data_IF_418733410770
#
_entry.id   IF_418733410770
#
_cell.length_a   1.000
_cell.length_b   1.000
_cell.length_c   1.000
_cell.angle_alpha   90.00
_cell.angle_beta   90.00
_cell.angle_gamma   90.00
#
_symmetry.space_group_name_H-M   'P 1'
#
loop_
_entity.id
_entity.type
_entity.pdbx_description
1 polymer ?
2 branched ?
3 non-polymer ?
4 non-polymer ?
5 non-polymer ?
6 non-polymer ?
7 non-polymer ?
8 water ?
#
# COMPACT_ATOMS: atom_id res chain seq x y z
N UNK A 29 5.27 -4.14 36.99
CA UNK A 29 4.18 -4.69 37.85
C UNK A 29 3.10 -3.65 38.20
N UNK A 30 3.53 -2.39 38.33
CA UNK A 30 2.61 -1.33 38.66
C UNK A 30 2.00 -0.80 37.36
N UNK A 31 0.93 -1.48 36.95
CA UNK A 31 0.22 -1.12 35.72
C UNK A 31 -0.32 0.31 35.76
N UNK A 32 -0.56 0.83 36.96
CA UNK A 32 -1.05 2.21 37.09
C UNK A 32 0.02 3.25 36.78
N UNK A 33 1.28 2.83 36.63
CA UNK A 33 2.40 3.73 36.29
C UNK A 33 2.81 3.60 34.84
N UNK A 34 2.08 2.81 34.06
CA UNK A 34 2.36 2.70 32.62
C UNK A 34 2.02 4.03 31.94
N UNK A 35 3.00 4.63 31.23
CA UNK A 35 2.81 5.97 30.66
C UNK A 35 1.72 6.02 29.61
N UNK A 36 1.07 7.17 29.49
CA UNK A 36 0.27 7.50 28.31
C UNK A 36 1.20 7.74 27.11
N UNK A 37 0.71 7.48 25.88
CA UNK A 37 1.56 7.56 24.71
C UNK A 37 1.90 8.99 24.28
N UNK A 38 2.95 9.11 23.48
CA UNK A 38 3.41 10.37 22.97
C UNK A 38 3.33 10.40 21.47
N UNK A 39 3.41 11.62 20.92
CA UNK A 39 3.28 11.83 19.49
C UNK A 39 4.65 12.06 18.86
N UNK A 40 4.79 11.69 17.59
CA UNK A 40 6.02 11.96 16.85
C UNK A 40 6.34 13.44 16.90
N UNK A 41 7.61 13.76 17.10
CA UNK A 41 8.05 15.15 17.18
C UNK A 41 8.21 15.73 15.77
N UNK A 42 7.24 16.53 15.34
CA UNK A 42 7.27 17.11 13.98
C UNK A 42 8.45 18.07 13.78
N UNK A 43 8.96 18.65 14.86
CA UNK A 43 10.08 19.58 14.75
C UNK A 43 11.37 18.85 14.33
N UNK A 44 11.40 17.54 14.48
CA UNK A 44 12.57 16.76 14.09
C UNK A 44 12.68 16.55 12.57
N UNK A 45 11.65 16.91 11.81
CA UNK A 45 11.65 16.73 10.37
C UNK A 45 12.06 17.99 9.62
N UNK A 46 12.61 17.83 8.43
CA UNK A 46 12.79 18.96 7.55
C UNK A 46 11.48 19.22 6.80
N UNK A 47 11.34 20.43 6.30
CA UNK A 47 10.15 20.84 5.56
C UNK A 47 9.80 19.83 4.45
N UNK A 48 8.53 19.45 4.37
CA UNK A 48 8.07 18.51 3.37
C UNK A 48 6.60 18.75 3.12
N UNK A 49 6.23 18.93 1.84
CA UNK A 49 4.85 19.15 1.44
C UNK A 49 3.94 18.06 1.91
N UNK A 50 2.77 18.47 2.38
CA UNK A 50 1.64 17.57 2.59
C UNK A 50 1.00 17.22 1.25
N UNK A 51 0.58 15.96 1.12
CA UNK A 51 -0.19 15.49 -0.02
C UNK A 51 -1.66 15.41 0.41
N UNK A 52 -2.55 15.85 -0.46
CA UNK A 52 -3.96 15.81 -0.17
C UNK A 52 -4.76 15.39 -1.38
N UNK A 53 -6.03 15.08 -1.14
CA UNK A 53 -6.94 14.68 -2.20
C UNK A 53 -7.71 15.90 -2.70
N UNK A 54 -7.71 16.09 -4.01
CA UNK A 54 -8.61 17.06 -4.61
C UNK A 54 -9.30 16.43 -5.80
N UNK A 55 -10.60 16.20 -5.70
CA UNK A 55 -11.34 15.49 -6.76
C UNK A 55 -10.76 14.12 -6.99
N UNK A 56 -10.45 13.81 -8.25
CA UNK A 56 -9.84 12.53 -8.59
C UNK A 56 -8.30 12.53 -8.61
N UNK A 57 -7.68 13.55 -8.01
CA UNK A 57 -6.22 13.71 -8.03
C UNK A 57 -5.66 13.86 -6.62
N UNK A 58 -4.39 13.48 -6.47
CA UNK A 58 -3.57 13.95 -5.35
C UNK A 58 -2.90 15.26 -5.73
N UNK A 59 -2.79 16.18 -4.80
CA UNK A 59 -1.99 17.37 -5.01
C UNK A 59 -1.11 17.61 -3.81
N UNK A 60 0.03 18.29 -4.03
CA UNK A 60 0.85 18.76 -2.92
C UNK A 60 0.35 20.12 -2.46
N UNK A 61 0.91 20.64 -1.37
CA UNK A 61 0.40 21.88 -0.79
C UNK A 61 0.93 23.12 -1.49
N UNK A 62 1.70 22.93 -2.56
CA UNK A 62 1.95 23.99 -3.52
C UNK A 62 0.89 23.96 -4.64
N UNK A 63 -0.08 23.04 -4.53
CA UNK A 63 -1.17 22.95 -5.51
C UNK A 63 -0.84 22.18 -6.77
N UNK A 64 0.30 21.50 -6.80
CA UNK A 64 0.72 20.76 -7.98
C UNK A 64 0.26 19.29 -7.90
N UNK A 65 -0.19 18.77 -9.03
CA UNK A 65 -0.65 17.38 -9.09
C UNK A 65 0.48 16.44 -8.72
N UNK A 66 0.15 15.41 -7.95
CA UNK A 66 1.16 14.52 -7.40
C UNK A 66 0.77 13.08 -7.70
N UNK A 67 1.76 12.26 -8.01
CA UNK A 67 1.58 10.84 -8.24
C UNK A 67 2.53 10.05 -7.34
N UNK A 68 2.00 9.12 -6.55
CA UNK A 68 2.85 8.20 -5.80
C UNK A 68 3.41 7.21 -6.80
N UNK A 69 4.72 7.05 -6.80
CA UNK A 69 5.41 6.10 -7.67
C UNK A 69 6.51 5.49 -6.85
N UNK A 70 6.45 4.19 -6.60
CA UNK A 70 7.48 3.57 -5.80
C UNK A 70 7.30 2.11 -5.58
N UNK A 71 7.69 1.63 -4.39
CA UNK A 71 7.73 0.21 -4.11
C UNK A 71 7.28 -0.14 -2.70
N UNK A 72 6.86 -1.39 -2.55
CA UNK A 72 6.82 -2.04 -1.28
C UNK A 72 8.21 -2.53 -0.90
N UNK A 73 8.54 -2.46 0.38
CA UNK A 73 9.60 -3.26 0.97
C UNK A 73 8.91 -4.27 1.85
N UNK A 74 9.67 -5.21 2.40
CA UNK A 74 9.10 -6.23 3.30
C UNK A 74 8.69 -5.63 4.64
N UNK A 75 7.96 -6.43 5.42
CA UNK A 75 7.60 -6.07 6.79
C UNK A 75 8.84 -5.70 7.60
N UNK A 76 8.72 -4.68 8.44
CA UNK A 76 9.83 -4.18 9.24
C UNK A 76 10.55 -5.26 10.06
N UNK A 77 9.79 -6.16 10.66
CA UNK A 77 10.34 -7.29 11.41
C UNK A 77 11.15 -8.25 10.57
N UNK A 78 10.68 -8.57 9.37
CA UNK A 78 11.45 -9.43 8.48
C UNK A 78 12.80 -8.79 8.19
N UNK A 79 12.79 -7.50 7.89
CA UNK A 79 14.03 -6.80 7.55
C UNK A 79 14.98 -6.72 8.76
N UNK A 80 14.42 -6.43 9.94
CA UNK A 80 15.24 -6.38 11.15
C UNK A 80 15.93 -7.71 11.41
N UNK A 81 15.24 -8.82 11.16
CA UNK A 81 15.77 -10.13 11.51
C UNK A 81 17.03 -10.45 10.70
N UNK A 82 17.18 -9.87 9.52
CA UNK A 82 18.38 -10.07 8.72
C UNK A 82 19.23 -8.78 8.63
N UNK A 83 19.05 -7.87 9.59
CA UNK A 83 19.76 -6.59 9.63
C UNK A 83 19.65 -5.76 8.35
N UNK A 84 18.49 -5.80 7.70
CA UNK A 84 18.29 -5.03 6.46
C UNK A 84 17.40 -3.80 6.67
N UNK A 85 16.98 -3.57 7.91
CA UNK A 85 16.23 -2.36 8.24
C UNK A 85 17.20 -1.22 8.51
N UNK A 86 17.49 -0.46 7.45
CA UNK A 86 18.58 0.52 7.43
C UNK A 86 18.21 1.66 6.49
N UNK A 87 18.65 2.86 6.82
CA UNK A 87 18.44 4.03 5.98
C UNK A 87 19.00 3.80 4.59
N UNK A 88 20.12 3.07 4.49
CA UNK A 88 20.73 2.74 3.21
C UNK A 88 19.73 2.11 2.23
N UNK A 89 18.79 1.34 2.75
CA UNK A 89 17.74 0.76 1.90
C UNK A 89 16.90 1.88 1.24
N UNK A 90 16.51 2.86 2.04
CA UNK A 90 15.69 3.96 1.56
C UNK A 90 16.49 4.83 0.59
N UNK A 91 17.78 5.00 0.89
CA UNK A 91 18.68 5.77 0.04
C UNK A 91 18.85 5.12 -1.35
N UNK A 92 19.04 3.81 -1.37
CA UNK A 92 19.13 3.06 -2.63
C UNK A 92 17.90 3.35 -3.50
N UNK A 93 16.71 3.23 -2.90
CA UNK A 93 15.46 3.41 -3.64
C UNK A 93 15.27 4.84 -4.13
N UNK A 94 15.53 5.80 -3.25
CA UNK A 94 15.36 7.21 -3.63
C UNK A 94 16.40 7.61 -4.66
N UNK A 95 17.67 7.23 -4.46
CA UNK A 95 18.75 7.73 -5.30
C UNK A 95 18.90 7.00 -6.62
N UNK A 96 18.61 5.71 -6.65
CA UNK A 96 18.86 4.89 -7.84
C UNK A 96 17.65 4.29 -8.52
N UNK A 97 16.51 4.25 -7.84
CA UNK A 97 15.31 3.60 -8.40
C UNK A 97 14.19 4.60 -8.68
N UNK A 98 14.43 5.87 -8.40
CA UNK A 98 13.50 6.93 -8.75
C UNK A 98 12.19 6.97 -7.98
N UNK A 99 12.12 6.33 -6.82
CA UNK A 99 10.86 6.33 -6.08
C UNK A 99 10.61 7.67 -5.37
N UNK A 100 9.34 8.04 -5.25
CA UNK A 100 8.95 9.07 -4.30
C UNK A 100 8.11 8.51 -3.14
N UNK A 101 7.92 7.19 -3.13
CA UNK A 101 7.05 6.52 -2.14
C UNK A 101 7.52 5.12 -1.81
N UNK A 102 7.41 4.77 -0.53
CA UNK A 102 7.60 3.40 -0.06
C UNK A 102 6.37 2.97 0.71
N UNK A 103 5.88 1.78 0.39
CA UNK A 103 4.78 1.18 1.13
C UNK A 103 5.35 0.20 2.16
N UNK A 104 4.88 0.33 3.40
CA UNK A 104 5.29 -0.54 4.50
C UNK A 104 4.13 -1.49 4.81
N UNK A 105 4.28 -2.78 4.48
CA UNK A 105 3.23 -3.74 4.74
C UNK A 105 3.37 -4.30 6.14
N UNK A 106 2.66 -3.68 7.08
CA UNK A 106 2.74 -4.06 8.48
C UNK A 106 1.85 -5.26 8.71
N UNK A 107 2.49 -6.42 8.89
CA UNK A 107 1.78 -7.69 9.09
C UNK A 107 1.35 -7.79 10.54
N UNK A 108 0.06 -8.10 10.80
CA UNK A 108 -0.41 -8.19 12.18
C UNK A 108 0.38 -9.13 13.09
N UNK A 109 0.85 -10.26 12.55
CA UNK A 109 1.66 -11.17 13.37
C UNK A 109 2.97 -10.51 13.83
N UNK A 110 3.55 -9.66 12.98
CA UNK A 110 4.78 -8.95 13.29
C UNK A 110 4.54 -7.77 14.25
N UNK A 111 3.42 -7.10 14.04
CA UNK A 111 2.95 -6.09 14.95
C UNK A 111 2.86 -6.66 16.38
N UNK A 112 2.25 -7.84 16.52
CA UNK A 112 2.17 -8.51 17.83
C UNK A 112 3.55 -8.98 18.32
N UNK A 113 4.37 -9.51 17.41
CA UNK A 113 5.65 -10.09 17.81
C UNK A 113 6.63 -9.04 18.33
N UNK A 114 6.77 -7.91 17.63
CA UNK A 114 7.63 -6.83 18.13
C UNK A 114 6.93 -6.10 19.25
N UNK A 115 5.59 -6.06 19.20
CA UNK A 115 4.79 -5.28 20.13
C UNK A 115 4.69 -3.84 19.60
N UNK A 116 3.55 -3.18 19.85
CA UNK A 116 3.29 -1.83 19.34
C UNK A 116 4.41 -0.81 19.59
N UNK A 117 4.92 -0.76 20.82
CA UNK A 117 5.93 0.24 21.17
C UNK A 117 7.19 0.11 20.35
N UNK A 118 7.71 -1.10 20.23
CA UNK A 118 8.92 -1.34 19.44
C UNK A 118 8.65 -1.14 17.95
N UNK A 119 7.50 -1.60 17.45
CA UNK A 119 7.18 -1.46 16.03
C UNK A 119 7.05 0.02 15.68
N UNK A 120 6.30 0.77 16.48
CA UNK A 120 6.16 2.21 16.26
C UNK A 120 7.53 2.93 16.30
N UNK A 121 8.41 2.51 17.20
CA UNK A 121 9.77 3.08 17.25
C UNK A 121 10.53 2.87 15.94
N UNK A 122 10.31 1.76 15.26
CA UNK A 122 10.96 1.54 13.98
C UNK A 122 10.25 2.29 12.86
N UNK A 123 8.93 2.42 12.94
CA UNK A 123 8.22 3.25 11.97
C UNK A 123 8.75 4.68 12.07
N UNK A 124 9.00 5.16 13.29
CA UNK A 124 9.61 6.49 13.51
C UNK A 124 10.90 6.65 12.71
N UNK A 125 11.72 5.61 12.68
CA UNK A 125 12.95 5.63 11.88
C UNK A 125 12.66 5.80 10.38
N UNK A 126 11.72 5.01 9.88
CA UNK A 126 11.30 5.13 8.49
C UNK A 126 10.86 6.54 8.18
N UNK A 127 10.12 7.16 9.09
CA UNK A 127 9.63 8.53 8.89
C UNK A 127 10.81 9.50 8.75
N UNK A 128 11.78 9.39 9.64
CA UNK A 128 12.95 10.27 9.59
C UNK A 128 13.73 10.02 8.30
N UNK A 129 13.91 8.75 7.95
CA UNK A 129 14.67 8.39 6.74
C UNK A 129 13.99 8.95 5.49
N UNK A 130 12.69 8.68 5.35
CA UNK A 130 11.93 9.13 4.18
C UNK A 130 11.90 10.66 4.10
N UNK A 131 11.62 11.31 5.23
CA UNK A 131 11.60 12.77 5.28
C UNK A 131 12.91 13.37 4.78
N UNK A 132 14.03 12.81 5.22
CA UNK A 132 15.33 13.33 4.87
C UNK A 132 15.58 13.21 3.37
N UNK A 133 15.04 12.16 2.77
CA UNK A 133 15.14 11.90 1.34
C UNK A 133 14.02 12.54 0.53
N UNK A 134 13.08 13.20 1.20
CA UNK A 134 11.97 13.84 0.51
C UNK A 134 11.02 12.85 -0.12
N UNK A 135 10.91 11.64 0.43
CA UNK A 135 9.91 10.68 -0.04
C UNK A 135 8.78 10.46 0.96
N UNK A 136 7.74 9.76 0.52
CA UNK A 136 6.53 9.56 1.33
C UNK A 136 6.31 8.10 1.66
N UNK A 137 5.55 7.86 2.72
CA UNK A 137 5.24 6.52 3.19
C UNK A 137 3.77 6.24 3.09
N UNK A 138 3.43 5.03 2.65
CA UNK A 138 2.10 4.48 2.80
C UNK A 138 2.18 3.42 3.90
N UNK A 139 1.43 3.61 4.98
CA UNK A 139 1.33 2.59 6.03
C UNK A 139 0.13 1.69 5.72
N UNK A 140 0.43 0.41 5.56
CA UNK A 140 -0.54 -0.58 5.09
C UNK A 140 -0.76 -1.62 6.19
N UNK A 141 -2.00 -1.71 6.68
CA UNK A 141 -2.34 -2.74 7.67
C UNK A 141 -2.55 -4.01 6.88
N UNK A 142 -1.51 -4.84 6.87
CA UNK A 142 -1.32 -5.83 5.82
C UNK A 142 -1.90 -7.18 6.18
N UNK A 143 -3.21 -7.26 6.06
CA UNK A 143 -3.95 -8.49 6.27
C UNK A 143 -4.61 -8.92 4.97
N UNK A 144 -5.02 -10.18 4.91
CA UNK A 144 -5.70 -10.73 3.74
C UNK A 144 -6.81 -11.59 4.29
N UNK A 145 -8.05 -11.26 3.92
CA UNK A 145 -9.21 -11.98 4.41
C UNK A 145 -10.40 -11.07 4.63
N UNK A 146 -11.30 -11.53 5.49
CA UNK A 146 -12.57 -10.85 5.73
C UNK A 146 -12.69 -10.39 7.17
N UNK A 147 -12.43 -9.11 7.38
CA UNK A 147 -12.41 -8.53 8.72
C UNK A 147 -13.73 -8.66 9.48
N UNK A 148 -14.88 -8.48 8.79
CA UNK A 148 -16.13 -8.59 9.55
C UNK A 148 -16.39 -9.94 10.20
N UNK A 149 -15.81 -11.04 9.69
CA UNK A 149 -15.89 -12.34 10.34
C UNK A 149 -14.58 -12.74 11.03
N UNK A 150 -13.56 -11.91 10.86
CA UNK A 150 -12.23 -12.11 11.42
C UNK A 150 -11.66 -13.48 11.05
N UNK A 151 -11.75 -13.79 9.75
CA UNK A 151 -11.21 -15.01 9.15
C UNK A 151 -10.27 -14.60 8.01
N UNK A 152 -9.12 -15.27 7.91
CA UNK A 152 -8.05 -14.80 7.05
C UNK A 152 -7.42 -15.89 6.19
N UNK A 153 -6.65 -15.44 5.21
CA UNK A 153 -5.98 -16.36 4.31
C UNK A 153 -4.88 -17.20 5.01
N UNK A 154 -4.26 -16.66 6.05
CA UNK A 154 -3.12 -17.31 6.69
C UNK A 154 -2.91 -16.64 8.05
N UNK A 155 -2.44 -17.40 9.05
CA UNK A 155 -2.20 -16.85 10.40
C UNK A 155 -1.39 -15.55 10.47
N UNK A 156 -0.43 -15.38 9.57
CA UNK A 156 0.44 -14.20 9.59
C UNK A 156 -0.41 -12.93 9.41
N UNK A 157 -1.61 -13.08 8.86
CA UNK A 157 -2.55 -11.97 8.62
C UNK A 157 -3.63 -11.86 9.70
N UNK A 158 -3.61 -12.75 10.68
CA UNK A 158 -4.66 -12.81 11.68
C UNK A 158 -4.78 -11.52 12.50
N UNK A 159 -6.01 -11.06 12.64
CA UNK A 159 -6.30 -9.90 13.46
C UNK A 159 -7.78 -9.94 13.89
N UNK A 160 -8.20 -8.88 14.56
CA UNK A 160 -9.60 -8.70 14.94
C UNK A 160 -9.98 -7.26 14.61
N UNK A 161 -11.28 -7.00 14.60
CA UNK A 161 -11.77 -5.66 14.44
C UNK A 161 -11.19 -4.79 15.56
N UNK A 162 -11.17 -5.32 16.79
CA UNK A 162 -10.61 -4.57 17.91
C UNK A 162 -9.13 -4.17 17.71
N UNK A 163 -8.31 -5.12 17.27
CA UNK A 163 -6.88 -4.87 17.08
C UNK A 163 -6.64 -3.91 15.91
N UNK A 164 -7.47 -4.06 14.87
CA UNK A 164 -7.40 -3.21 13.70
C UNK A 164 -7.74 -1.75 14.06
N UNK A 165 -8.82 -1.56 14.80
CA UNK A 165 -9.15 -0.22 15.30
C UNK A 165 -8.03 0.34 16.17
N UNK A 166 -7.51 -0.48 17.06
CA UNK A 166 -6.45 -0.03 17.97
C UNK A 166 -5.17 0.34 17.22
N UNK A 167 -4.83 -0.42 16.18
CA UNK A 167 -3.70 -0.07 15.33
C UNK A 167 -3.87 1.35 14.75
N UNK A 168 -5.02 1.59 14.12
CA UNK A 168 -5.25 2.88 13.48
C UNK A 168 -5.36 4.01 14.49
N UNK A 169 -5.92 3.73 15.66
CA UNK A 169 -5.96 4.70 16.75
C UNK A 169 -4.57 5.13 17.15
N UNK A 170 -3.69 4.15 17.36
CA UNK A 170 -2.31 4.42 17.76
C UNK A 170 -1.51 5.15 16.67
N UNK A 171 -1.63 4.67 15.44
CA UNK A 171 -0.93 5.26 14.30
C UNK A 171 -1.35 6.71 14.09
N UNK A 172 -2.65 6.97 14.12
CA UNK A 172 -3.15 8.31 13.84
C UNK A 172 -2.74 9.31 14.92
N UNK A 173 -2.75 8.89 16.19
CA UNK A 173 -2.28 9.74 17.28
C UNK A 173 -0.78 10.05 17.13
N UNK A 174 0.01 9.02 16.87
CA UNK A 174 1.45 9.17 16.87
C UNK A 174 1.96 10.04 15.74
N UNK A 175 1.37 9.90 14.54
CA UNK A 175 1.87 10.60 13.35
C UNK A 175 1.00 11.78 12.93
N UNK A 176 0.27 12.35 13.90
CA UNK A 176 -0.56 13.52 13.64
C UNK A 176 0.30 14.63 13.08
N UNK A 177 -0.18 15.25 12.00
CA UNK A 177 0.50 16.40 11.41
C UNK A 177 1.90 16.07 10.87
N UNK A 178 2.11 14.82 10.44
CA UNK A 178 3.39 14.40 9.86
C UNK A 178 3.26 14.23 8.36
N UNK A 179 3.86 15.14 7.57
CA UNK A 179 3.62 15.13 6.11
C UNK A 179 4.18 13.89 5.42
N UNK A 180 5.24 13.34 5.99
CA UNK A 180 5.94 12.19 5.44
C UNK A 180 5.02 10.97 5.34
N UNK A 181 4.13 10.83 6.30
CA UNK A 181 3.19 9.71 6.32
C UNK A 181 1.91 10.17 5.62
N UNK A 182 1.77 9.77 4.36
CA UNK A 182 0.75 10.34 3.47
C UNK A 182 -0.57 9.57 3.43
N UNK A 183 -0.48 8.25 3.52
CA UNK A 183 -1.62 7.37 3.25
C UNK A 183 -1.74 6.28 4.31
N UNK A 184 -2.97 6.10 4.79
CA UNK A 184 -3.34 5.06 5.73
C UNK A 184 -4.19 4.02 4.98
N UNK A 185 -3.55 2.90 4.65
CA UNK A 185 -4.20 1.88 3.85
C UNK A 185 -4.85 0.90 4.82
N UNK A 186 -6.16 1.07 5.00
CA UNK A 186 -6.90 0.49 6.11
C UNK A 186 -6.81 -1.05 6.26
N UNK A 187 -6.89 -1.78 5.15
CA UNK A 187 -6.87 -3.23 5.13
C UNK A 187 -6.44 -3.70 3.73
N UNK A 188 -5.23 -4.25 3.66
CA UNK A 188 -4.55 -4.61 2.42
C UNK A 188 -5.43 -5.30 1.38
N UNK A 189 -5.87 -6.53 1.66
CA UNK A 189 -6.61 -7.28 0.64
C UNK A 189 -7.87 -7.95 1.18
N UNK A 190 -9.01 -7.27 1.03
CA UNK A 190 -10.26 -7.90 1.40
C UNK A 190 -10.58 -9.06 0.44
N UNK A 191 -10.92 -10.21 1.00
CA UNK A 191 -11.38 -11.37 0.21
C UNK A 191 -12.08 -12.33 1.15
N UNK A 192 -13.07 -13.04 0.64
CA UNK A 192 -13.66 -14.15 1.40
C UNK A 192 -13.24 -15.51 0.88
N UNK A 193 -12.30 -15.53 -0.07
CA UNK A 193 -11.83 -16.77 -0.68
C UNK A 193 -12.97 -17.69 -1.13
N UNK A 194 -13.79 -17.19 -2.06
CA UNK A 194 -14.96 -17.95 -2.54
C UNK A 194 -16.04 -18.12 -1.46
N UNK A 195 -16.10 -17.15 -0.56
CA UNK A 195 -16.99 -17.16 0.61
C UNK A 195 -16.73 -18.31 1.60
N UNK A 196 -15.53 -18.87 1.56
CA UNK A 196 -15.09 -19.81 2.59
C UNK A 196 -14.78 -19.10 3.93
N UNK A 197 -14.49 -17.81 3.87
CA UNK A 197 -14.15 -17.01 5.06
C UNK A 197 -15.34 -16.24 5.66
N UNK A 198 -16.47 -16.25 4.93
CA UNK A 198 -17.68 -15.49 5.30
C UNK A 198 -18.42 -15.13 4.02
N UNK A 199 -19.58 -14.48 4.16
CA UNK A 199 -20.35 -13.99 2.99
C UNK A 199 -19.96 -12.56 2.66
N UNK A 200 -19.27 -12.36 1.55
CA UNK A 200 -18.85 -11.02 1.18
C UNK A 200 -20.10 -10.18 1.06
N UNK A 201 -20.06 -9.00 1.67
CA UNK A 201 -21.20 -8.10 1.72
C UNK A 201 -20.68 -6.69 1.70
N UNK A 202 -20.85 -6.01 0.55
CA UNK A 202 -20.32 -4.67 0.37
C UNK A 202 -20.81 -3.72 1.46
N UNK A 203 -22.09 -3.75 1.76
CA UNK A 203 -22.67 -2.81 2.73
C UNK A 203 -21.99 -2.90 4.11
N UNK A 204 -21.71 -4.12 4.58
CA UNK A 204 -21.07 -4.26 5.89
C UNK A 204 -19.59 -3.82 5.83
N UNK A 205 -18.92 -4.09 4.71
CA UNK A 205 -17.54 -3.66 4.51
C UNK A 205 -17.44 -2.13 4.41
N UNK A 206 -18.34 -1.54 3.63
CA UNK A 206 -18.43 -0.10 3.49
C UNK A 206 -18.55 0.56 4.87
N UNK A 207 -19.52 0.10 5.65
CA UNK A 207 -19.78 0.63 6.99
C UNK A 207 -18.55 0.54 7.88
N UNK A 208 -17.86 -0.58 7.83
CA UNK A 208 -16.67 -0.76 8.66
C UNK A 208 -15.53 0.20 8.25
N UNK A 209 -15.31 0.38 6.95
CA UNK A 209 -14.31 1.34 6.49
C UNK A 209 -14.65 2.77 6.92
N UNK A 210 -15.93 3.11 6.83
CA UNK A 210 -16.41 4.41 7.27
C UNK A 210 -16.19 4.59 8.77
N UNK A 211 -16.34 3.52 9.53
CA UNK A 211 -16.11 3.56 10.97
C UNK A 211 -14.63 3.81 11.28
N UNK A 212 -13.74 3.10 10.59
CA UNK A 212 -12.29 3.34 10.74
C UNK A 212 -11.93 4.77 10.31
N UNK A 213 -12.49 5.23 9.20
CA UNK A 213 -12.19 6.58 8.72
C UNK A 213 -12.61 7.62 9.75
N UNK A 214 -13.75 7.40 10.40
CA UNK A 214 -14.23 8.31 11.42
C UNK A 214 -13.28 8.40 12.64
N UNK A 215 -12.75 7.26 13.07
CA UNK A 215 -11.74 7.24 14.15
C UNK A 215 -10.51 8.02 13.76
N UNK A 216 -10.09 7.83 12.51
CA UNK A 216 -8.91 8.50 11.99
C UNK A 216 -9.12 10.01 11.89
N UNK A 217 -10.22 10.42 11.25
CA UNK A 217 -10.50 11.83 11.02
C UNK A 217 -10.78 12.59 12.34
N UNK A 218 -11.31 11.88 13.33
CA UNK A 218 -11.44 12.46 14.67
C UNK A 218 -10.07 12.83 15.26
N UNK A 219 -9.00 12.18 14.79
CA UNK A 219 -7.65 12.35 15.35
C UNK A 219 -6.71 13.15 14.45
N UNK A 220 -6.79 12.94 13.13
CA UNK A 220 -5.97 13.67 12.16
C UNK A 220 -6.70 13.73 10.79
N UNK A 221 -7.13 14.92 10.38
CA UNK A 221 -7.82 15.10 9.10
C UNK A 221 -6.90 15.38 7.93
N UNK A 222 -5.59 15.41 8.17
CA UNK A 222 -4.63 15.74 7.11
C UNK A 222 -4.09 14.51 6.38
N UNK A 223 -4.53 13.32 6.80
CA UNK A 223 -4.02 12.08 6.21
C UNK A 223 -5.03 11.51 5.20
N UNK A 224 -4.54 10.69 4.28
CA UNK A 224 -5.39 10.11 3.23
C UNK A 224 -5.70 8.63 3.51
N UNK A 225 -6.97 8.33 3.86
CA UNK A 225 -7.37 6.93 3.97
C UNK A 225 -7.48 6.28 2.59
N UNK A 226 -7.02 5.03 2.49
CA UNK A 226 -7.11 4.26 1.26
C UNK A 226 -7.95 3.00 1.49
N UNK A 227 -9.00 2.88 0.71
CA UNK A 227 -10.02 1.86 0.88
C UNK A 227 -9.93 0.87 -0.27
N UNK A 228 -10.15 -0.41 0.03
CA UNK A 228 -10.06 -1.49 -0.97
C UNK A 228 -11.38 -2.26 -1.15
N UNK A 229 -11.55 -2.82 -2.35
CA UNK A 229 -12.67 -3.69 -2.65
C UNK A 229 -12.34 -5.17 -2.45
N UNK A 230 -13.27 -6.01 -2.88
CA UNK A 230 -13.15 -7.45 -2.70
C UNK A 230 -12.27 -8.08 -3.78
N UNK A 231 -12.17 -9.41 -3.77
CA UNK A 231 -11.34 -10.16 -4.69
C UNK A 231 -9.88 -9.72 -4.58
N UNK A 232 -9.39 -9.66 -3.35
CA UNK A 232 -8.01 -9.26 -3.04
C UNK A 232 -7.73 -7.84 -3.54
N UNK A 233 -8.64 -6.93 -3.19
CA UNK A 233 -8.52 -5.53 -3.57
C UNK A 233 -8.46 -5.30 -5.09
N UNK A 234 -9.13 -6.15 -5.86
CA UNK A 234 -9.18 -5.97 -7.30
C UNK A 234 -10.49 -5.27 -7.73
N UNK A 235 -11.57 -5.58 -7.03
CA UNK A 235 -12.90 -5.22 -7.49
C UNK A 235 -13.47 -4.01 -6.76
N UNK A 236 -13.35 -2.85 -7.39
CA UNK A 236 -13.92 -1.62 -6.86
C UNK A 236 -15.33 -1.34 -7.40
N UNK A 237 -15.85 -2.19 -8.28
CA UNK A 237 -17.14 -1.91 -8.95
C UNK A 237 -18.31 -1.61 -8.02
N UNK A 238 -18.29 -2.09 -6.76
CA UNK A 238 -19.41 -1.70 -5.91
C UNK A 238 -19.50 -0.20 -5.61
N UNK A 239 -18.38 0.53 -5.76
CA UNK A 239 -18.41 1.96 -5.48
C UNK A 239 -19.13 2.75 -6.57
N UNK A 240 -19.41 2.12 -7.71
CA UNK A 240 -20.23 2.77 -8.74
C UNK A 240 -21.57 3.18 -8.15
N UNK A 241 -22.18 2.28 -7.38
CA UNK A 241 -23.48 2.58 -6.74
C UNK A 241 -23.37 2.93 -5.26
N UNK A 242 -22.39 2.38 -4.56
CA UNK A 242 -22.29 2.60 -3.11
C UNK A 242 -20.86 2.96 -2.69
N UNK A 243 -20.38 4.15 -3.09
CA UNK A 243 -19.05 4.57 -2.64
C UNK A 243 -19.02 4.88 -1.14
N UNK A 244 -17.85 4.74 -0.52
CA UNK A 244 -17.65 5.16 0.87
C UNK A 244 -18.11 6.63 0.98
N UNK A 245 -18.94 6.95 1.95
CA UNK A 245 -19.55 8.30 2.04
C UNK A 245 -18.72 9.25 2.88
N UNK A 246 -17.45 9.37 2.52
CA UNK A 246 -16.49 10.22 3.23
C UNK A 246 -15.59 10.89 2.21
N UNK A 247 -15.25 12.15 2.49
CA UNK A 247 -14.39 12.93 1.60
C UNK A 247 -12.93 12.66 1.91
N UNK A 248 -12.06 13.02 0.97
CA UNK A 248 -10.62 13.00 1.17
C UNK A 248 -9.98 11.62 1.16
N UNK A 249 -10.69 10.61 0.65
CA UNK A 249 -10.12 9.26 0.58
C UNK A 249 -9.64 8.91 -0.84
N UNK A 250 -8.89 7.82 -0.94
CA UNK A 250 -8.54 7.25 -2.23
C UNK A 250 -8.89 5.78 -2.21
N UNK A 251 -8.84 5.14 -3.37
CA UNK A 251 -9.12 3.71 -3.47
C UNK A 251 -7.92 2.91 -3.97
N UNK A 252 -7.74 1.74 -3.37
CA UNK A 252 -6.64 0.83 -3.72
C UNK A 252 -7.07 -0.06 -4.87
N UNK A 253 -6.10 -0.45 -5.69
CA UNK A 253 -6.32 -1.49 -6.69
C UNK A 253 -5.08 -2.40 -6.74
N UNK A 254 -5.29 -3.70 -6.85
CA UNK A 254 -4.18 -4.65 -6.99
C UNK A 254 -4.31 -5.41 -8.29
N UNK A 255 -3.95 -4.77 -9.42
CA UNK A 255 -4.19 -5.35 -10.73
C UNK A 255 -3.07 -6.27 -11.19
N UNK A 256 -2.92 -7.39 -10.52
CA UNK A 256 -1.94 -8.39 -10.93
C UNK A 256 -2.29 -8.92 -12.33
N UNK A 257 -1.30 -9.45 -13.07
CA UNK A 257 -1.53 -9.81 -14.47
C UNK A 257 -2.66 -10.79 -14.76
N UNK A 258 -2.87 -11.78 -13.88
CA UNK A 258 -3.85 -12.84 -14.14
C UNK A 258 -5.23 -12.59 -13.52
N UNK A 259 -5.46 -11.40 -12.96
CA UNK A 259 -6.77 -11.05 -12.41
C UNK A 259 -7.80 -10.91 -13.53
N UNK A 260 -7.45 -10.16 -14.58
CA UNK A 260 -8.31 -10.08 -15.76
C UNK A 260 -7.91 -11.20 -16.69
N UNK A 261 -8.89 -11.91 -17.23
CA UNK A 261 -8.63 -13.07 -18.07
C UNK A 261 -9.31 -12.96 -19.44
N UNK A 262 -8.87 -12.03 -20.29
CA UNK A 262 -9.42 -11.97 -21.64
C UNK A 262 -9.01 -13.20 -22.45
N UNK A 263 -9.88 -13.66 -23.36
CA UNK A 263 -9.54 -14.77 -24.24
C UNK A 263 -8.44 -14.38 -25.22
N UNK A 264 -8.53 -13.17 -25.75
CA UNK A 264 -7.50 -12.60 -26.62
C UNK A 264 -6.70 -11.56 -25.84
N UNK A 265 -5.41 -11.83 -25.70
CA UNK A 265 -4.55 -11.06 -24.83
C UNK A 265 -3.89 -9.89 -25.54
N UNK A 266 -4.50 -8.72 -25.41
CA UNK A 266 -3.94 -7.48 -25.97
C UNK A 266 -4.33 -6.27 -25.13
N UNK A 267 -3.76 -5.12 -25.47
CA UNK A 267 -4.02 -3.88 -24.75
C UNK A 267 -5.51 -3.60 -24.58
N UNK A 268 -6.24 -3.66 -25.68
CA UNK A 268 -7.64 -3.25 -25.70
C UNK A 268 -8.52 -4.10 -24.78
N UNK A 269 -8.30 -5.41 -24.80
CA UNK A 269 -9.13 -6.31 -24.01
C UNK A 269 -8.82 -6.23 -22.51
N UNK A 270 -7.54 -6.18 -22.18
CA UNK A 270 -7.15 -5.98 -20.78
C UNK A 270 -7.66 -4.62 -20.29
N UNK A 271 -7.47 -3.56 -21.08
CA UNK A 271 -7.91 -2.20 -20.68
C UNK A 271 -9.40 -2.15 -20.37
N UNK A 272 -10.20 -2.81 -21.19
CA UNK A 272 -11.63 -2.86 -21.00
C UNK A 272 -12.00 -3.58 -19.69
N UNK A 273 -11.36 -4.72 -19.44
CA UNK A 273 -11.61 -5.48 -18.21
C UNK A 273 -11.13 -4.70 -16.97
N UNK A 274 -9.96 -4.10 -17.04
CA UNK A 274 -9.49 -3.24 -15.95
C UNK A 274 -10.44 -2.06 -15.76
N UNK A 275 -10.85 -1.41 -16.86
CA UNK A 275 -11.85 -0.33 -16.81
C UNK A 275 -13.06 -0.73 -15.96
N UNK A 276 -13.57 -1.90 -16.23
CA UNK A 276 -14.83 -2.36 -15.64
C UNK A 276 -14.69 -2.66 -14.12
N UNK A 277 -13.55 -3.18 -13.70
CA UNK A 277 -13.39 -3.64 -12.32
C UNK A 277 -12.78 -2.61 -11.38
N UNK A 278 -11.87 -1.77 -11.88
CA UNK A 278 -11.17 -0.82 -11.01
C UNK A 278 -10.74 0.52 -11.64
N UNK A 279 -10.44 0.54 -12.93
CA UNK A 279 -9.93 1.73 -13.58
C UNK A 279 -10.91 2.87 -13.66
N UNK A 280 -12.20 2.55 -13.76
CA UNK A 280 -13.27 3.56 -13.77
C UNK A 280 -13.19 4.46 -12.53
N UNK A 281 -12.68 3.92 -11.44
CA UNK A 281 -12.63 4.66 -10.19
C UNK A 281 -11.77 5.90 -10.33
N UNK A 282 -10.73 5.83 -11.16
CA UNK A 282 -9.80 6.95 -11.36
C UNK A 282 -10.47 8.16 -12.02
N UNK A 283 -11.64 8.00 -12.64
CA UNK A 283 -12.38 9.13 -13.20
C UNK A 283 -12.94 10.06 -12.13
N UNK A 284 -13.17 9.53 -10.93
CA UNK A 284 -13.87 10.25 -9.87
C UNK A 284 -13.04 10.42 -8.59
N UNK A 285 -12.19 9.43 -8.28
CA UNK A 285 -11.37 9.45 -7.08
C UNK A 285 -9.94 9.15 -7.46
N UNK A 286 -8.98 9.53 -6.59
CA UNK A 286 -7.60 9.10 -6.80
C UNK A 286 -7.48 7.61 -6.52
N UNK A 287 -6.66 6.94 -7.31
CA UNK A 287 -6.45 5.50 -7.17
C UNK A 287 -4.95 5.23 -7.03
N UNK A 288 -4.60 4.38 -6.06
CA UNK A 288 -3.24 3.89 -5.91
C UNK A 288 -3.24 2.38 -6.08
N UNK A 289 -2.50 1.91 -7.07
CA UNK A 289 -2.26 0.49 -7.25
C UNK A 289 -1.14 0.08 -6.30
N UNK A 290 -1.51 -0.24 -5.06
CA UNK A 290 -0.53 -0.44 -4.00
C UNK A 290 0.20 -1.78 -4.05
N UNK A 291 -0.28 -2.67 -4.91
CA UNK A 291 0.42 -3.91 -5.25
C UNK A 291 0.17 -4.22 -6.71
N UNK A 292 1.27 -4.55 -7.40
CA UNK A 292 1.26 -4.95 -8.80
C UNK A 292 2.63 -5.55 -9.10
N UNK A 293 2.72 -6.30 -10.18
CA UNK A 293 3.99 -6.89 -10.56
C UNK A 293 3.81 -8.24 -11.21
N UNK A 294 4.92 -8.82 -11.64
CA UNK A 294 4.91 -10.11 -12.31
C UNK A 294 6.25 -10.83 -12.19
N UNK A 295 6.19 -12.14 -12.36
CA UNK A 295 7.37 -12.97 -12.59
C UNK A 295 7.02 -13.97 -13.72
N UNK A 296 8.03 -14.44 -14.44
CA UNK A 296 7.84 -15.49 -15.46
C UNK A 296 7.20 -16.72 -14.81
N UNK A 297 6.33 -17.44 -15.55
CA UNK A 297 5.68 -18.62 -14.98
C UNK A 297 6.65 -19.68 -14.45
N UNK A 298 7.87 -19.71 -15.00
CA UNK A 298 8.94 -20.58 -14.52
C UNK A 298 10.00 -19.85 -13.67
N UNK A 299 9.69 -18.63 -13.22
CA UNK A 299 10.63 -17.85 -12.42
C UNK A 299 10.47 -18.08 -10.93
N UNK A 300 11.17 -17.25 -10.16
CA UNK A 300 11.25 -17.43 -8.72
C UNK A 300 9.92 -17.12 -8.02
N UNK A 301 9.41 -18.07 -7.25
CA UNK A 301 8.17 -17.88 -6.51
C UNK A 301 6.95 -17.67 -7.41
N UNK A 302 6.97 -18.24 -8.60
CA UNK A 302 5.88 -18.07 -9.55
C UNK A 302 4.59 -18.72 -9.01
N UNK A 303 3.52 -17.92 -8.95
CA UNK A 303 2.21 -18.39 -8.49
C UNK A 303 1.11 -17.52 -9.09
N UNK A 304 -0.10 -18.06 -9.18
CA UNK A 304 -1.26 -17.29 -9.56
C UNK A 304 -1.40 -16.25 -8.45
N UNK A 305 -1.72 -14.99 -8.78
CA UNK A 305 -2.03 -14.44 -10.09
C UNK A 305 -0.92 -13.56 -10.68
N UNK A 306 0.34 -13.84 -10.33
CA UNK A 306 1.48 -12.99 -10.75
C UNK A 306 2.33 -13.51 -11.92
N UNK A 307 1.90 -14.59 -12.56
CA UNK A 307 2.64 -15.17 -13.69
C UNK A 307 2.36 -14.42 -14.96
N UNK A 308 3.41 -14.05 -15.67
CA UNK A 308 3.27 -13.34 -16.95
C UNK A 308 4.54 -13.49 -17.78
N UNK A 309 4.40 -13.41 -19.11
CA UNK A 309 5.54 -13.44 -20.03
C UNK A 309 6.29 -12.10 -20.09
N UNK A 310 5.78 -11.06 -19.44
CA UNK A 310 6.47 -9.76 -19.39
C UNK A 310 5.73 -8.67 -20.15
N UNK A 311 4.80 -9.05 -21.02
CA UNK A 311 4.03 -8.09 -21.79
C UNK A 311 3.13 -7.24 -20.88
N UNK A 312 2.81 -7.76 -19.71
CA UNK A 312 2.03 -7.02 -18.72
C UNK A 312 2.71 -5.73 -18.25
N UNK A 313 4.04 -5.72 -18.18
CA UNK A 313 4.76 -4.55 -17.69
C UNK A 313 4.40 -3.28 -18.45
N UNK A 314 4.72 -3.23 -19.75
CA UNK A 314 4.39 -2.06 -20.54
C UNK A 314 2.90 -1.75 -20.59
N UNK A 315 2.08 -2.79 -20.56
CA UNK A 315 0.62 -2.62 -20.67
C UNK A 315 0.02 -1.94 -19.45
N UNK A 316 0.37 -2.42 -18.25
CA UNK A 316 -0.16 -1.83 -17.02
C UNK A 316 0.40 -0.41 -16.82
N UNK A 317 1.65 -0.19 -17.21
CA UNK A 317 2.24 1.14 -17.10
C UNK A 317 1.56 2.12 -18.06
N UNK A 318 1.31 1.68 -19.28
CA UNK A 318 0.59 2.52 -20.23
C UNK A 318 -0.79 2.85 -19.69
N UNK A 319 -1.49 1.84 -19.18
CA UNK A 319 -2.84 2.03 -18.67
C UNK A 319 -2.84 3.04 -17.53
N UNK A 320 -1.93 2.83 -16.57
CA UNK A 320 -1.85 3.70 -15.40
C UNK A 320 -1.47 5.12 -15.79
N UNK A 321 -0.55 5.25 -16.74
CA UNK A 321 -0.15 6.56 -17.26
C UNK A 321 -1.31 7.32 -17.88
N UNK A 322 -2.11 6.62 -18.66
CA UNK A 322 -3.29 7.24 -19.27
C UNK A 322 -4.29 7.70 -18.25
N UNK A 323 -4.47 6.95 -17.17
CA UNK A 323 -5.49 7.27 -16.18
C UNK A 323 -4.95 8.10 -15.02
N UNK A 324 -3.65 8.41 -15.03
CA UNK A 324 -3.03 9.15 -13.93
C UNK A 324 -2.98 8.40 -12.60
N UNK A 325 -2.85 7.08 -12.67
CA UNK A 325 -2.95 6.21 -11.50
C UNK A 325 -1.59 6.11 -10.79
N UNK A 326 -1.61 6.22 -9.45
CA UNK A 326 -0.43 6.06 -8.61
C UNK A 326 -0.13 4.58 -8.40
N UNK A 327 1.08 4.23 -7.99
CA UNK A 327 1.41 2.81 -7.82
C UNK A 327 2.63 2.58 -6.92
N UNK A 328 2.60 1.45 -6.22
CA UNK A 328 3.77 0.92 -5.53
C UNK A 328 3.92 -0.57 -5.91
N UNK A 329 5.03 -0.88 -6.56
CA UNK A 329 5.30 -2.22 -7.06
C UNK A 329 5.57 -3.20 -5.90
N UNK A 330 5.12 -4.43 -6.07
CA UNK A 330 5.42 -5.51 -5.12
C UNK A 330 6.39 -6.49 -5.79
N UNK A 331 7.56 -6.77 -5.19
CA UNK A 331 8.06 -6.19 -3.93
C UNK A 331 9.57 -6.02 -4.01
N UNK A 332 10.08 -4.97 -3.37
CA UNK A 332 11.52 -4.70 -3.34
C UNK A 332 12.17 -5.50 -2.21
N UNK A 333 12.29 -6.81 -2.45
CA UNK A 333 12.81 -7.76 -1.47
C UNK A 333 13.30 -8.97 -2.25
N UNK A 334 14.39 -9.63 -1.82
CA UNK A 334 14.90 -10.76 -2.59
C UNK A 334 14.28 -12.10 -2.21
N UNK A 335 13.50 -12.16 -1.13
CA UNK A 335 12.92 -13.42 -0.64
C UNK A 335 11.46 -13.53 -1.01
N UNK A 336 10.71 -12.47 -0.75
CA UNK A 336 9.28 -12.41 -1.07
C UNK A 336 9.08 -12.18 -2.57
N UNK A 337 8.13 -12.89 -3.15
CA UNK A 337 7.90 -12.86 -4.58
C UNK A 337 6.56 -12.19 -4.95
N UNK A 338 6.45 -11.65 -6.18
CA UNK A 338 7.50 -11.52 -7.17
C UNK A 338 8.51 -10.45 -6.76
N UNK A 339 9.79 -10.75 -6.91
CA UNK A 339 10.85 -9.86 -6.43
C UNK A 339 11.10 -8.77 -7.44
N UNK A 340 11.57 -7.62 -6.96
CA UNK A 340 12.19 -6.62 -7.82
C UNK A 340 13.71 -6.75 -7.84
N UNK A 341 14.24 -7.47 -6.86
CA UNK A 341 15.68 -7.65 -6.71
C UNK A 341 16.00 -9.10 -6.35
N UNK A 342 17.13 -9.57 -6.83
CA UNK A 342 17.49 -10.97 -6.65
C UNK A 342 18.39 -11.19 -5.45
N UNK A 343 18.97 -10.12 -4.94
CA UNK A 343 19.83 -10.18 -3.77
C UNK A 343 19.87 -8.82 -3.07
N UNK A 344 20.56 -8.77 -1.94
CA UNK A 344 20.67 -7.52 -1.19
C UNK A 344 21.73 -6.56 -1.72
N UNK A 345 22.42 -6.92 -2.81
CA UNK A 345 23.19 -5.95 -3.60
C UNK A 345 22.30 -5.22 -4.61
N UNK A 346 21.00 -5.53 -4.61
CA UNK A 346 20.01 -4.86 -5.46
C UNK A 346 20.13 -5.18 -6.95
N UNK A 347 20.68 -6.34 -7.27
CA UNK A 347 20.67 -6.86 -8.66
C UNK A 347 19.23 -6.93 -9.16
N UNK A 348 18.89 -6.24 -10.25
CA UNK A 348 17.46 -6.21 -10.56
C UNK A 348 16.92 -7.52 -11.14
N UNK A 349 15.70 -7.89 -10.76
CA UNK A 349 14.97 -8.96 -11.44
C UNK A 349 14.43 -8.40 -12.75
N UNK A 350 13.71 -9.23 -13.51
CA UNK A 350 13.10 -8.77 -14.75
C UNK A 350 12.16 -7.61 -14.50
N UNK A 351 11.17 -7.82 -13.64
CA UNK A 351 10.23 -6.74 -13.36
C UNK A 351 10.93 -5.55 -12.69
N UNK A 352 11.96 -5.83 -11.90
CA UNK A 352 12.70 -4.78 -11.22
C UNK A 352 13.40 -3.84 -12.19
N UNK A 353 14.13 -4.42 -13.15
CA UNK A 353 14.80 -3.62 -14.17
C UNK A 353 13.79 -2.83 -14.98
N UNK A 354 12.66 -3.46 -15.30
CA UNK A 354 11.62 -2.77 -16.05
C UNK A 354 11.08 -1.56 -15.26
N UNK A 355 10.64 -1.80 -14.02
CA UNK A 355 10.01 -0.73 -13.25
C UNK A 355 11.00 0.37 -12.87
N UNK A 356 12.25 0.00 -12.63
CA UNK A 356 13.30 0.95 -12.30
C UNK A 356 13.44 1.99 -13.41
N UNK A 357 13.45 1.56 -14.66
CA UNK A 357 13.57 2.50 -15.77
C UNK A 357 12.29 3.34 -15.89
N UNK A 358 11.13 2.72 -15.72
CA UNK A 358 9.87 3.45 -15.75
C UNK A 358 9.88 4.59 -14.72
N UNK A 359 10.28 4.26 -13.49
CA UNK A 359 10.26 5.24 -12.41
C UNK A 359 11.34 6.31 -12.58
N UNK A 360 12.53 5.92 -13.03
CA UNK A 360 13.58 6.92 -13.35
C UNK A 360 13.10 7.89 -14.44
N UNK A 361 12.50 7.38 -15.50
CA UNK A 361 12.00 8.24 -16.56
C UNK A 361 10.86 9.15 -16.09
N UNK A 362 9.93 8.61 -15.30
CA UNK A 362 8.85 9.43 -14.76
C UNK A 362 9.38 10.57 -13.90
N UNK A 363 10.40 10.27 -13.09
CA UNK A 363 10.96 11.26 -12.19
C UNK A 363 11.47 12.48 -12.96
N UNK A 364 12.02 12.25 -14.16
CA UNK A 364 12.32 13.33 -15.09
C UNK A 364 11.00 13.85 -15.65
X LIG B 1 -7.60 -17.23 -7.33
X LIG B 1 -7.01 -15.95 -6.80
X LIG B 1 -6.80 -14.93 -7.90
X LIG B 1 -8.00 -14.81 -8.83
X LIG B 1 -7.55 -14.18 -10.15
X LIG B 1 -8.90 -16.94 -8.08
X LIG B 1 -9.40 -18.19 -8.58
X LIG B 1 -7.85 -18.11 -6.24
X LIG B 1 -5.74 -16.28 -6.27
X LIG B 1 -6.48 -13.68 -7.25
X LIG B 1 -8.63 -16.06 -9.16
X LIG B 1 -6.66 -15.06 -10.89
X LIG B 2 -4.21 -16.22 -4.54
X LIG B 2 -3.63 -15.37 -3.41
X LIG B 2 -3.17 -14.04 -3.96
X LIG B 2 -4.31 -13.34 -4.69
X LIG B 2 -3.90 -11.95 -5.20
X LIG B 2 -5.29 -15.43 -5.23
X LIG B 2 -4.80 -17.44 -4.08
X LIG B 2 -2.54 -16.06 -2.80
X LIG B 2 -2.76 -13.21 -2.88
X LIG B 2 -4.78 -14.20 -5.73
X LIG B 2 -4.92 -11.34 -5.99
X LIG B 3 -0.99 -11.79 -2.15
X LIG B 3 0.53 -11.68 -2.12
X LIG B 3 1.13 -12.92 -1.44
X LIG B 3 0.56 -14.24 -2.04
X LIG B 3 1.00 -15.54 -1.35
X LIG B 3 -1.35 -13.12 -2.78
X LIG B 3 -1.55 -10.73 -2.93
X LIG B 3 0.92 -10.48 -1.43
X LIG B 3 2.54 -12.81 -1.62
X LIG B 3 -0.86 -14.19 -1.99
X LIG B 3 0.41 -16.68 -1.99
X LIG B 4 4.71 -13.70 -1.04
X LIG B 4 5.40 -14.46 0.08
X LIG B 4 5.33 -13.68 1.40
X LIG B 4 3.96 -13.09 1.71
X LIG B 4 4.08 -12.12 2.87
X LIG B 4 3.31 -13.34 -0.53
X LIG B 4 4.67 -14.50 -2.24
X LIG B 4 6.76 -14.66 -0.36
X LIG B 4 5.67 -14.54 2.48
X LIG B 4 3.41 -12.44 0.56
X LIG B 4 2.90 -11.34 3.02
X LIG C 1 -13.87 -11.75 -2.33
X LIG D 1 0.47 12.52 7.60
X LIG E 1 0.01 -21.67 -8.55
X LIG E 1 -0.47 -20.75 -7.50
X LIG E 1 -0.10 -21.04 -9.88
X LIG E 1 -0.83 -22.89 -8.54
X LIG E 1 1.42 -22.04 -8.28
X LIG F 1 17.50 7.35 13.02
X LIG F 1 18.69 8.13 13.42
X LIG F 1 17.95 6.20 12.19
X LIG F 1 16.60 8.21 12.22
X LIG F 1 16.78 6.86 14.22
X LIG G 1 -4.32 10.33 24.42
X LIG G 1 -3.38 9.56 25.20
X LIG G 1 -4.85 9.51 23.23
X LIG G 1 -6.05 8.81 23.60
X LIG G 1 -3.81 8.53 22.70
X LIG G 1 -4.24 8.03 21.44
X LIG H 1 14.98 -15.02 4.84
X LIG H 1 16.40 -15.18 4.77
X LIG H 1 14.23 -16.16 4.16
X LIG H 1 12.91 -15.70 3.90
X LIG H 1 14.19 -17.41 5.05
X LIG H 1 13.53 -18.49 4.38
X LIG I 1 4.91 21.61 4.70
X LIG I 1 4.15 22.50 3.89
X LIG I 1 4.71 21.87 6.18
X LIG I 1 5.32 23.11 6.59
X LIG I 1 5.32 20.72 6.99
X LIG I 1 6.73 20.63 6.75
X LIG J 1 -5.36 -10.62 17.23
X LIG J 1 -6.10 -11.51 16.38
X LIG J 1 -5.44 -11.06 18.69
X LIG J 1 -6.81 -11.02 19.08
X LIG K 1 18.16 -0.45 14.38
X LIG K 1 16.77 -0.15 14.23
X LIG K 1 18.83 -0.55 13.01
X LIG K 1 18.60 0.64 12.23
X LIG L 1 18.78 -13.31 1.19
X LIG L 1 17.94 -14.10 2.04
X LIG L 1 18.69 -13.83 -0.24
X LIG L 1 19.40 -12.94 -1.10
X LIG M 1 -19.65 -17.65 -4.60
X LIG M 1 -19.95 -16.36 -5.13
X LIG M 1 -18.22 -17.65 -4.06
X LIG M 1 -17.34 -17.06 -5.01
X LIG N 1 -11.92 16.03 5.18
X LIG N 1 -12.78 15.64 6.25
X LIG N 1 -10.52 15.50 5.46
X LIG N 1 -9.87 15.24 4.23
X LIG O 1 -2.85 -19.98 -1.24
X LIG O 1 -4.20 -19.80 -0.80
X LIG O 1 -2.65 -21.40 -1.75
X LIG O 1 -1.77 -22.13 -0.89
#
# INVERSE_FOLDING_TARGET
MRTTKFLALALCLLASASALSANNSAPSNDWWDIPYPSQFDVKSLKTQSFISVKGNKFIDDKGKTFTFRGVNIADTGKLLSRNQWQKSLFEELANNWGVNTIRLPIHPVSWRKLGPDVYLGHIDEAVRWANDLGIYLILDWHSIGYLPTEQYQHPMYDTTIKETRDFWRRITFRYQNVPTVAVYELFNEPTTMGNTLGERNWAEWKTLNESLIDMIYASDKTVIPLVAGFNWAYDLSPIKKAPIEREGIAYAAHPYPQKAKPEVKNDKNFFKLWDEKWGFAADTYPVIATQLGWVQPDGYGAHIPVKDDGSYGPRIVKYMQKKGVSYTVWVFDPDWSPTMINDWDFTPSEQGAFFKQVMLEAKKR
BGC C2 C3 C4 C5 C6 C1 O1 O2 O3 O4 O5 O6
BGC C2 C3 C4 C5 C6 C1 O2 O3 O4 O5 O6
BGC C2 C3 C4 C5 C6 C1 O2 O3 O4 O5 O6
BGC C2 C3 C4 C5 C6 C1 O2 O3 O4 O5 O6
CL CL
MG MG
SO4 S O1 O2 O3 O4
SO4 S O1 O2 O3 O4
GOL C1 O1 C2 O2 C3 O3
GOL C1 O1 C2 O2 C3 O3
GOL C1 O1 C2 O2 C3 O3
PGE C1 O1 C2 O2
PGE C1 O1 C2 O2
PGE C1 O1 C2 O2
PGE C1 O1 C2 O2
PGE C1 O1 C2 O2
PGE C1 O1 C2 O2
#
